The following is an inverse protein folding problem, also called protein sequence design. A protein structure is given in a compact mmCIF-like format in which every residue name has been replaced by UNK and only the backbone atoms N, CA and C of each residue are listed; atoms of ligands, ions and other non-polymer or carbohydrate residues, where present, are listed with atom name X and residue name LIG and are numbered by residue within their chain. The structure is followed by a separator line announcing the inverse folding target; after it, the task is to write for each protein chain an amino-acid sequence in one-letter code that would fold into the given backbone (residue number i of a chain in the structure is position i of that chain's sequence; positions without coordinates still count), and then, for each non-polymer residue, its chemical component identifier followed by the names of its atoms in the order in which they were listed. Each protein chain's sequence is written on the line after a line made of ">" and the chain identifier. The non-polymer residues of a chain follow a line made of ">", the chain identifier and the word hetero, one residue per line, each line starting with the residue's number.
data_IF_951556642965
#
_entry.id   IF_951556642965
#
_cell.length_a   1.000
_cell.length_b   1.000
_cell.length_c   1.000
_cell.angle_alpha   90.00
_cell.angle_beta   90.00
_cell.angle_gamma   90.00
#
_symmetry.space_group_name_H-M   'P 1'
#
loop_
_entity.id
_entity.type
_entity.pdbx_description
1 polymer ?
#
# COMPACT_ATOMS: atom_id res chain seq x y z
N UNK A 1 4.73 71.82 7.06
CA UNK A 1 4.42 70.69 8.17
C UNK A 1 3.73 69.61 7.20
N UNK A 2 3.96 68.24 6.92
CA UNK A 2 3.90 67.40 5.97
C UNK A 2 3.36 66.47 6.77
N UNK A 3 2.18 65.58 7.15
CA UNK A 3 1.48 64.77 7.69
C UNK A 3 1.52 63.65 6.79
N UNK A 4 2.66 62.74 6.93
CA UNK A 4 2.49 61.03 5.96
C UNK A 4 1.55 60.29 7.03
N UNK A 5 0.13 60.05 6.61
CA UNK A 5 -0.51 59.24 6.97
C UNK A 5 -0.12 57.97 6.59
N UNK A 6 0.60 56.95 7.23
CA UNK A 6 0.97 55.53 6.87
C UNK A 6 -0.04 54.47 7.20
N UNK A 7 -0.47 54.28 5.79
CA UNK A 7 -1.79 53.13 5.57
C UNK A 7 -1.44 52.00 5.92
N UNK A 8 -1.58 51.33 7.03
CA UNK A 8 -1.35 49.75 7.10
C UNK A 8 -1.78 49.14 6.39
N UNK A 9 -1.67 48.16 5.22
CA UNK A 9 -2.41 47.34 4.46
C UNK A 9 -1.94 46.01 5.75
N UNK A 10 -3.34 45.83 5.85
CA UNK A 10 -3.66 44.17 6.61
C UNK A 10 -3.79 43.30 5.63
N UNK A 11 -2.47 42.78 4.71
CA UNK A 11 -2.66 41.39 4.03
C UNK A 11 -3.55 40.33 4.96
N UNK A 12 -4.71 40.12 4.66
CA UNK A 12 -5.15 39.23 5.45
C UNK A 12 -4.94 37.60 4.67
N UNK A 13 -3.89 36.89 5.41
CA UNK A 13 -3.43 35.49 4.43
C UNK A 13 -4.87 34.73 5.03
N UNK A 14 -5.51 34.10 4.08
CA UNK A 14 -6.47 33.23 4.37
C UNK A 14 -5.79 32.36 4.03
N UNK A 15 -4.96 31.54 5.29
CA UNK A 15 -4.65 29.96 5.35
C UNK A 15 -5.95 29.30 5.06
N UNK A 16 -5.93 28.90 3.82
CA UNK A 16 -6.78 27.51 3.73
C UNK A 16 -5.80 26.48 4.24
N UNK A 17 -6.36 26.12 5.63
CA UNK A 17 -5.98 24.85 6.07
C UNK A 17 -7.03 24.01 5.35
N UNK A 18 -6.14 23.06 4.50
CA UNK A 18 -6.66 21.77 4.16
C UNK A 18 -6.38 21.06 5.38
N UNK A 19 -7.60 20.66 5.53
CA UNK A 19 -8.17 19.93 7.08
C UNK A 19 -7.96 18.65 6.79
N UNK A 20 -6.66 18.29 6.80
CA UNK A 20 -6.50 16.44 7.16
C UNK A 20 -7.16 16.70 8.80
N UNK A 21 -8.67 15.70 8.63
CA UNK A 21 -8.78 15.68 10.61
C UNK A 21 -8.24 14.69 10.89
N UNK A 22 -7.12 15.25 11.52
CA UNK A 22 -6.59 14.37 12.45
C UNK A 22 -7.09 13.58 13.22
N UNK A 23 -8.56 13.62 13.25
CA UNK A 23 -9.80 12.90 14.21
C UNK A 23 -10.42 11.82 12.82
N UNK A 24 -10.02 11.49 11.92
CA UNK A 24 -10.36 10.20 10.76
C UNK A 24 -10.18 9.62 11.44
N UNK A 25 -10.90 8.46 11.63
CA UNK A 25 -10.20 6.91 11.68
C UNK A 25 -9.32 6.42 10.70
N UNK A 26 -8.54 5.79 11.18
CA UNK A 26 -7.64 5.03 9.39
C UNK A 26 -8.50 3.56 9.21
N UNK A 27 -8.63 3.73 8.05
CA UNK A 27 -9.22 2.70 7.56
C UNK A 27 -8.42 1.94 7.06
N UNK A 28 -7.02 1.80 7.04
CA UNK A 28 -6.28 1.08 6.83
C UNK A 28 -6.39 -0.79 7.39
N UNK A 29 -6.14 -1.24 6.74
CA UNK A 29 -6.57 -3.03 7.05
C UNK A 29 -5.57 -3.99 6.33
N UNK A 30 -4.95 -4.69 6.92
CA UNK A 30 -4.32 -6.09 6.07
C UNK A 30 -5.24 -6.88 5.79
N UNK A 31 -4.54 -6.67 3.98
CA UNK A 31 -5.82 -7.73 3.57
C UNK A 31 -4.85 -9.88 3.53
N UNK A 32 -5.89 -10.28 3.48
CA UNK A 32 -5.69 -12.00 3.64
C UNK A 32 -4.91 -12.17 2.03
N UNK A 33 -3.75 -12.78 2.26
CA UNK A 33 -2.93 -13.24 0.82
C UNK A 33 -3.25 -14.55 1.19
N UNK A 34 -3.36 -15.16 -0.09
CA UNK A 34 -3.42 -16.88 0.36
C UNK A 34 -2.52 -17.56 -0.70
N UNK A 35 -2.17 -17.05 -1.75
CA UNK A 35 -1.10 -17.52 -2.78
C UNK A 35 -0.45 -16.35 -3.33
N UNK A 36 1.09 -16.80 -3.33
CA UNK A 36 1.93 -16.07 -4.14
C UNK A 36 2.54 -16.83 -5.11
N UNK A 37 2.25 -16.09 -6.63
CA UNK A 37 3.00 -17.05 -7.90
C UNK A 37 4.06 -16.40 -8.26
N UNK A 38 4.89 -16.76 -8.52
CA UNK A 38 6.17 -16.33 -8.95
C UNK A 38 6.89 -16.90 -10.16
N UNK A 39 8.18 -16.61 -10.88
CA UNK A 39 8.62 -17.55 -12.11
C UNK A 39 9.89 -18.23 -10.93
N UNK A 40 10.65 -19.67 -11.41
CA UNK A 40 11.68 -20.38 -10.58
C UNK A 40 12.43 -19.13 -11.00
N UNK A 41 12.91 -18.81 -12.11
CA UNK A 41 13.89 -18.08 -12.50
C UNK A 41 13.68 -17.14 -13.47
N UNK A 42 14.38 -15.98 -13.81
CA UNK A 42 14.60 -14.95 -14.02
C UNK A 42 15.92 -14.11 -14.83
N UNK A 43 16.09 -13.42 -15.79
CA UNK A 43 17.30 -13.04 -16.41
C UNK A 43 18.06 -12.06 -15.74
N UNK A 44 19.17 -12.28 -15.15
CA UNK A 44 19.51 -11.10 -14.30
C UNK A 44 19.38 -9.70 -15.45
N UNK A 45 19.21 -7.95 -14.82
CA UNK A 45 18.50 -7.03 -15.37
C UNK A 45 17.00 -7.04 -15.78
N UNK A 46 16.55 -8.40 -15.75
CA UNK A 46 15.19 -8.24 -15.93
C UNK A 46 14.13 -7.87 -14.76
N UNK A 47 13.15 -7.49 -15.01
CA UNK A 47 12.11 -7.43 -13.79
C UNK A 47 11.29 -8.47 -13.68
N UNK A 48 11.15 -8.78 -11.57
CA UNK A 48 10.55 -9.96 -11.31
C UNK A 48 8.83 -9.24 -11.08
N UNK A 49 7.95 -10.16 -11.44
CA UNK A 49 6.53 -9.49 -11.61
C UNK A 49 5.95 -11.12 -10.69
N UNK A 50 5.44 -10.86 -9.76
CA UNK A 50 4.87 -11.67 -8.84
C UNK A 50 3.48 -11.57 -9.39
N UNK A 51 2.74 -12.44 -8.76
CA UNK A 51 1.09 -12.38 -8.74
C UNK A 51 0.54 -12.88 -6.92
N UNK A 52 0.02 -12.08 -6.61
CA UNK A 52 -0.81 -12.45 -4.70
C UNK A 52 -2.51 -12.93 -5.31
N UNK A 53 -2.71 -13.84 -4.71
CA UNK A 53 -4.40 -13.93 -4.70
C UNK A 53 -4.50 -13.20 -3.04
N UNK A 54 -5.59 -12.47 -3.33
CA UNK A 54 -5.68 -11.43 -2.52
C UNK A 54 -7.53 -11.45 -2.03
N UNK A 55 -7.94 -11.59 -0.59
CA UNK A 55 -8.83 -11.52 -0.29
C UNK A 55 -9.88 -10.32 -0.24
N UNK A 56 -10.92 -9.97 -0.30
CA UNK A 56 -11.41 -9.01 -0.73
C UNK A 56 -12.97 -8.97 -0.40
N UNK A 57 -14.13 -8.22 0.24
CA UNK A 57 -15.29 -8.43 0.04
C UNK A 57 -16.05 -7.52 0.76
N UNK A 58 -17.14 -7.42 0.95
CA UNK A 58 -17.96 -6.29 1.52
C UNK A 58 -17.49 -4.91 1.33
N UNK A 59 -17.26 -3.98 3.12
CA UNK A 59 -16.44 -2.30 2.56
C UNK A 59 -15.13 -2.98 2.19
N UNK A 60 -14.27 -3.95 1.93
CA UNK A 60 -13.00 -4.28 2.04
C UNK A 60 -12.68 -3.56 0.60
N UNK A 61 -11.59 -3.42 0.03
CA UNK A 61 -10.90 -3.07 -0.69
C UNK A 61 -9.48 -3.15 -1.19
N UNK A 62 -8.90 -3.70 -2.24
CA UNK A 62 -7.58 -3.16 -1.85
C UNK A 62 -7.00 -2.00 -2.17
N UNK A 63 -5.74 -1.38 -1.57
CA UNK A 63 -5.45 -0.21 -1.62
C UNK A 63 -4.19 -0.15 -2.29
N UNK A 64 -3.19 -1.22 -1.55
CA UNK A 64 -1.56 -0.60 -2.19
C UNK A 64 -0.99 -1.70 -1.86
N UNK A 65 0.39 -1.98 -2.12
CA UNK A 65 1.29 -2.75 -1.46
C UNK A 65 2.34 -1.98 -0.27
N UNK A 66 2.83 -2.42 0.72
CA UNK A 66 3.97 -1.94 1.21
C UNK A 66 5.35 -3.01 1.31
N UNK A 67 5.97 -1.95 0.76
CA UNK A 67 7.11 -2.87 0.29
C UNK A 67 8.66 -2.84 0.44
N UNK A 68 9.42 -3.59 1.58
CA UNK A 68 10.60 -3.58 2.31
C UNK A 68 11.69 -4.32 1.23
N UNK A 69 12.35 -3.69 0.86
CA UNK A 69 13.58 -4.40 -0.33
C UNK A 69 14.91 -4.24 0.31
N UNK A 70 15.59 -5.53 0.16
CA UNK A 70 17.00 -5.92 0.26
C UNK A 70 17.98 -6.48 -0.90
N UNK A 71 19.08 -6.80 -0.87
CA UNK A 71 19.69 -7.13 -2.12
C UNK A 71 19.21 -8.63 -2.13
N UNK A 72 18.67 -9.02 -1.67
CA UNK A 72 18.39 -10.52 -1.86
C UNK A 72 17.12 -10.93 -1.35
N UNK A 73 16.04 -10.21 -0.78
CA UNK A 73 15.09 -10.33 -0.22
C UNK A 73 14.15 -9.37 -0.33
N UNK A 74 12.70 -9.44 -1.00
CA UNK A 74 11.56 -8.11 -1.23
C UNK A 74 10.19 -8.64 -0.46
N UNK A 75 10.43 -8.28 1.04
CA UNK A 75 8.72 -8.42 1.28
C UNK A 75 7.61 -7.43 1.03
N UNK A 76 6.57 -7.97 0.58
CA UNK A 76 5.57 -7.93 0.40
C UNK A 76 4.72 -7.49 1.88
N UNK A 77 3.69 -6.32 1.94
CA UNK A 77 2.59 -6.46 2.78
C UNK A 77 1.05 -5.64 1.74
N UNK A 78 0.11 -6.51 2.07
CA UNK A 78 -1.06 -6.03 1.14
C UNK A 78 -1.69 -5.39 2.12
N UNK A 79 -2.08 -3.96 1.69
CA UNK A 79 -2.94 -3.37 2.81
C UNK A 79 -4.43 -3.42 1.61
N UNK A 80 -5.46 -2.97 2.20
CA UNK A 80 -6.59 -2.36 2.06
C UNK A 80 -7.39 -1.48 2.69
N UNK A 81 -8.24 -1.05 2.35
CA UNK A 81 -9.42 0.22 2.63
C UNK A 81 -10.38 -0.79 3.42
N UNK A 82 -11.31 -0.45 4.71
CA UNK A 82 -12.64 -0.88 4.83
C UNK A 82 -12.83 0.45 5.27
N UNK A 83 -13.98 0.50 4.27
CA UNK A 83 -14.71 1.78 4.29
C UNK A 83 -15.44 1.78 5.47
N UNK A 84 -16.04 0.92 6.41
CA UNK A 84 -16.97 0.96 7.40
C UNK A 84 -16.83 1.20 8.78
N UNK A 85 -15.27 1.30 8.76
CA UNK A 85 -14.21 1.89 9.76
C UNK A 85 -14.38 3.26 10.57
N UNK A 86 -15.45 3.09 11.87
CA UNK A 86 -15.86 4.68 12.13
C UNK A 86 -16.88 5.35 11.63
N UNK A 87 -17.66 4.27 10.42
CA UNK A 87 -19.37 5.08 10.09
C UNK A 87 -20.03 3.74 10.47
N UNK A 88 -21.29 4.27 10.51
CA UNK A 88 -22.51 3.91 11.56
C UNK A 88 -23.52 3.72 10.03
N UNK A 89 -23.44 4.54 8.87
CA UNK A 89 -24.38 4.68 8.02
C UNK A 89 -23.83 3.42 6.51
N UNK A 90 -23.41 3.13 7.05
CA UNK A 90 -22.83 2.02 5.68
C UNK A 90 -22.98 0.23 5.71
N UNK A 91 -24.04 -0.22 4.90
CA UNK A 91 -23.94 -1.26 4.99
C UNK A 91 -23.16 -1.84 4.16
N UNK A 92 -22.81 -3.03 4.46
CA UNK A 92 -21.16 -3.84 4.19
C UNK A 92 -22.16 -4.84 3.57
N UNK A 93 -21.55 -5.50 2.30
CA UNK A 93 -22.54 -6.53 1.64
C UNK A 93 -21.86 -7.85 2.26
N UNK A 94 -21.97 -9.02 2.31
CA UNK A 94 -21.38 -10.47 3.14
C UNK A 94 -20.86 -10.99 2.01
N UNK A 95 -20.35 -10.46 0.84
CA UNK A 95 -20.22 -11.01 -0.45
C UNK A 95 -18.32 -11.25 -0.08
N UNK A 96 -17.57 -12.28 -0.54
CA UNK A 96 -16.13 -12.62 -0.30
C UNK A 96 -15.50 -12.39 -1.81
N UNK A 97 -14.86 -11.90 -2.03
CA UNK A 97 -14.04 -11.96 -3.24
C UNK A 97 -12.70 -11.94 -3.41
N UNK A 98 -11.88 -12.89 -4.05
CA UNK A 98 -10.78 -13.37 -4.82
C UNK A 98 -10.22 -11.95 -5.91
N UNK A 99 -9.45 -11.31 -5.71
CA UNK A 99 -8.59 -10.95 -6.38
C UNK A 99 -7.12 -11.26 -6.83
N UNK A 100 -6.98 -10.82 -8.07
CA UNK A 100 -5.22 -11.26 -8.38
C UNK A 100 -4.72 -9.53 -8.64
N UNK A 101 -3.51 -9.27 -7.63
CA UNK A 101 -3.15 -8.14 -7.88
C UNK A 101 -1.65 -9.02 -7.87
N UNK A 102 -0.73 -8.01 -8.98
CA UNK A 102 0.50 -7.93 -9.42
C UNK A 102 1.67 -6.61 -8.66
N UNK A 103 2.69 -7.53 -8.16
CA UNK A 103 3.69 -6.63 -7.97
C UNK A 103 5.00 -6.66 -9.17
N UNK A 104 5.71 -5.61 -9.08
CA UNK A 104 7.10 -5.79 -10.08
C UNK A 104 7.85 -5.26 -9.14
N UNK A 105 9.21 -5.95 -8.87
CA UNK A 105 10.34 -5.49 -8.33
C UNK A 105 11.42 -4.91 -9.31
N UNK A 106 12.17 -4.24 -9.83
CA UNK A 106 13.16 -3.34 -10.27
C UNK A 106 14.43 -4.04 -9.96
N UNK A 107 15.08 -4.84 -11.46
CA UNK A 107 16.45 -5.10 -10.86
C UNK A 107 17.66 -3.36 -10.06
N UNK A 108 18.72 -4.43 -9.52
CA UNK A 108 19.64 -5.44 -9.04
C UNK A 108 18.99 -6.49 -8.66
N UNK A 109 19.13 -7.60 -8.39
CA UNK A 109 18.90 -8.89 -7.55
C UNK A 109 20.47 -9.36 -7.46
N UNK A 110 20.45 -9.85 -6.04
CA UNK A 110 21.20 -11.20 -5.65
C UNK A 110 20.44 -12.54 -5.92
N UNK A 111 21.41 -13.39 -6.62
CA UNK A 111 20.65 -14.90 -6.51
C UNK A 111 21.40 -16.03 -5.39
N UNK A 112 20.20 -16.83 -4.85
CA UNK A 112 18.62 -16.57 -5.24
C UNK A 112 18.31 -15.26 -4.87
N UNK A 113 16.76 -14.57 -5.42
CA UNK A 113 16.46 -13.71 -4.77
C UNK A 113 15.21 -14.34 -3.80
N UNK A 114 14.96 -14.03 -3.15
CA UNK A 114 13.09 -14.39 -2.11
C UNK A 114 12.27 -12.88 -2.31
N UNK A 115 11.05 -13.59 -2.39
CA UNK A 115 10.03 -12.90 -2.16
C UNK A 115 9.14 -13.33 -0.80
N UNK A 116 9.12 -12.16 -0.27
CA UNK A 116 8.18 -13.36 1.03
C UNK A 116 6.86 -12.14 1.10
N UNK A 117 5.70 -12.64 1.62
CA UNK A 117 4.34 -12.26 1.73
C UNK A 117 4.46 -11.89 3.62
N UNK A 118 4.36 -10.62 3.75
CA UNK A 118 3.68 -10.59 5.34
C UNK A 118 2.52 -10.73 5.72
N UNK A 119 2.37 -11.47 6.22
CA UNK A 119 0.38 -11.98 6.92
C UNK A 119 0.48 -11.77 7.67
N UNK A 120 1.17 -10.93 8.56
CA UNK A 120 0.38 -11.11 10.11
C UNK A 120 1.00 -11.96 10.93
N UNK A 121 -0.10 -12.79 11.59
CA UNK A 121 0.46 -13.50 12.16
C UNK A 121 -0.05 -14.95 11.50
N UNK A 122 -0.02 -15.03 10.26
CA UNK A 122 -0.10 -16.41 9.84
C UNK A 122 1.11 -16.67 9.54
N UNK A 123 1.72 -17.45 9.00
CA UNK A 123 3.06 -18.19 8.48
C UNK A 123 3.77 -16.88 6.91
N UNK A 124 4.24 -16.69 6.71
CA UNK A 124 4.65 -15.66 5.43
C UNK A 124 4.70 -16.58 4.20
N UNK A 125 3.73 -16.09 3.01
CA UNK A 125 4.19 -17.06 1.56
C UNK A 125 5.50 -16.61 1.18
N UNK A 126 6.26 -17.53 0.89
CA UNK A 126 7.70 -17.41 0.41
C UNK A 126 7.72 -18.27 -0.98
N UNK A 127 8.36 -17.08 -1.62
CA UNK A 127 8.95 -17.47 -3.20
C UNK A 127 10.40 -17.73 -3.41
N UNK A 128 11.29 -18.18 -3.57
CA UNK A 128 12.72 -18.40 -3.89
C UNK A 128 12.78 -18.37 -6.16
N UNK A 129 13.39 -17.21 -5.91
CA UNK A 129 13.70 -16.65 -8.03
C UNK A 129 15.31 -17.24 -7.99
N UNK A 130 15.64 -18.01 -8.89
CA UNK A 130 17.09 -17.60 -9.42
C UNK A 130 16.98 -16.50 -10.53
N UNK A 131 18.48 -16.05 -9.90
CA UNK A 131 19.04 -14.85 -10.89
C UNK A 131 19.49 -15.22 -11.74
N UNK A 132 19.44 -15.60 -13.01
CA UNK A 132 20.72 -16.34 -14.47
C UNK A 132 21.46 -15.15 -14.96
#
# INVERSE_FOLDING_TARGET
>A
MKRFLLGIAVVGFVAAALACNPFAPDQSVRLGVTQLDAPAAISAGSPLTVILTVNTGGCVGFDHFEVERQASVGTLTVWGRDASIGRKDILCTSDFRVELHSYTFDPPFQSPFTVQVDRGRLSPLIAVVQVL
#
